data_IF_912038075103
#
_entry.id   IF_912038075103
#
_cell.length_a   1.000
_cell.length_b   1.000
_cell.length_c   1.000
_cell.angle_alpha   90.00
_cell.angle_beta   90.00
_cell.angle_gamma   90.00
#
_symmetry.space_group_name_H-M   'P 1'
#
loop_
_entity.id
_entity.type
_entity.pdbx_description
1 polymer ?
#
# COMPACT_ATOMS: atom_id res chain seq x y z
N UNK A 1 4.78 -26.97 32.70
CA UNK A 1 3.60 -26.74 31.01
C UNK A 1 4.35 -25.34 30.48
N UNK A 2 5.13 -25.26 29.92
CA UNK A 2 5.57 -23.88 29.44
C UNK A 2 4.82 -24.24 27.49
N UNK A 3 4.32 -23.14 27.48
CA UNK A 3 3.53 -22.96 26.49
C UNK A 3 4.35 -22.50 25.54
N UNK A 4 5.24 -23.33 24.42
CA UNK A 4 5.86 -22.93 23.73
C UNK A 4 4.97 -22.16 22.60
N UNK A 5 5.14 -20.61 22.36
CA UNK A 5 4.13 -19.65 21.40
C UNK A 5 5.64 -19.71 20.55
N UNK A 6 5.55 -20.99 19.60
CA UNK A 6 5.98 -20.66 18.55
C UNK A 6 5.48 -19.78 17.39
N UNK A 7 5.70 -18.45 17.32
CA UNK A 7 5.19 -17.59 16.43
C UNK A 7 5.82 -18.26 14.86
N UNK A 8 5.08 -19.08 14.14
CA UNK A 8 5.52 -19.50 12.88
C UNK A 8 4.58 -18.74 11.99
N UNK A 9 4.88 -17.22 12.57
CA UNK A 9 4.20 -16.23 11.38
C UNK A 9 5.50 -16.32 10.39
N UNK A 10 5.74 -17.00 9.28
CA UNK A 10 6.33 -16.80 8.20
C UNK A 10 5.19 -15.52 7.65
N UNK A 11 5.58 -14.22 7.97
CA UNK A 11 5.33 -13.36 7.86
C UNK A 11 5.05 -12.73 6.18
N UNK A 12 4.35 -13.43 5.18
CA UNK A 12 4.47 -13.50 3.53
C UNK A 12 4.49 -11.67 3.40
N UNK A 13 5.63 -12.02 2.66
CA UNK A 13 6.29 -10.95 2.03
C UNK A 13 4.77 -9.97 1.18
N UNK A 14 4.75 -8.94 1.07
CA UNK A 14 3.77 -8.46 1.11
C UNK A 14 3.80 -8.15 -0.79
N UNK A 15 3.25 -8.63 -1.79
CA UNK A 15 3.12 -8.72 -3.33
C UNK A 15 2.45 -7.39 -3.49
N UNK A 16 2.21 -6.21 -4.33
CA UNK A 16 1.66 -4.84 -4.40
C UNK A 16 2.08 -4.68 -6.31
N UNK A 17 0.46 -4.40 -6.85
CA UNK A 17 0.70 -4.24 -8.15
C UNK A 17 -0.32 -3.11 -8.28
N UNK A 18 -0.46 -2.10 -9.50
CA UNK A 18 -1.31 -1.33 -10.12
C UNK A 18 -1.88 -1.70 -11.27
N UNK A 19 -2.87 -2.80 -11.46
CA UNK A 19 -3.42 -3.33 -12.47
C UNK A 19 -4.34 -2.24 -13.56
N UNK A 20 -4.56 -0.69 -12.10
CA UNK A 20 -5.68 0.13 -13.19
C UNK A 20 -5.52 1.10 -12.59
N UNK A 21 -5.92 2.21 -13.80
CA UNK A 21 -6.68 3.53 -12.84
C UNK A 21 -7.98 4.49 -13.51
N UNK A 22 -8.72 4.62 -12.59
CA UNK A 22 -10.09 5.18 -13.14
C UNK A 22 -9.69 6.80 -13.06
N UNK A 23 -10.21 7.73 -13.75
CA UNK A 23 -10.41 9.31 -14.23
C UNK A 23 -11.55 9.27 -13.27
N UNK A 24 -11.64 10.07 -11.92
CA UNK A 24 -12.87 10.86 -11.04
C UNK A 24 -12.89 12.50 -11.50
N UNK A 25 -14.12 12.63 -12.02
CA UNK A 25 -14.44 13.91 -11.86
C UNK A 25 -15.89 14.18 -11.06
N UNK A 26 -15.54 15.37 -10.06
CA UNK A 26 -15.56 16.10 -9.27
C UNK A 26 -16.49 17.75 -9.59
N UNK A 27 -17.51 18.14 -10.03
CA UNK A 27 -17.53 19.31 -10.76
C UNK A 27 -16.62 19.37 -11.84
N UNK A 28 -15.76 20.87 -11.32
CA UNK A 28 -14.18 21.18 -12.23
C UNK A 28 -13.43 20.66 -11.70
N UNK A 29 -13.39 19.81 -10.78
CA UNK A 29 -12.01 18.99 -10.73
C UNK A 29 -12.05 17.45 -11.39
N UNK A 30 -10.86 17.29 -11.89
CA UNK A 30 -10.82 15.87 -12.29
C UNK A 30 -9.09 15.22 -11.17
N UNK A 31 -9.43 14.05 -11.02
CA UNK A 31 -8.31 13.84 -10.04
C UNK A 31 -8.22 12.18 -10.73
N UNK A 32 -7.33 11.16 -10.69
CA UNK A 32 -6.88 9.85 -10.99
C UNK A 32 -6.86 9.27 -9.44
N UNK A 33 -7.58 7.91 -9.71
CA UNK A 33 -7.05 7.30 -8.57
C UNK A 33 -6.48 6.21 -8.68
N UNK A 34 -5.69 5.44 -8.69
CA UNK A 34 -4.91 4.08 -8.50
C UNK A 34 -5.68 2.84 -7.96
N UNK A 35 -5.82 2.19 -8.77
CA UNK A 35 -6.24 0.85 -7.81
C UNK A 35 -5.07 -0.18 -7.32
N UNK A 36 -4.90 -0.32 -6.62
CA UNK A 36 -3.69 -0.79 -6.11
C UNK A 36 -4.36 -2.28 -5.75
N UNK A 37 -3.71 -3.10 -6.46
CA UNK A 37 -3.73 -4.97 -5.33
C UNK A 37 -2.27 -5.08 -4.97
N UNK A 38 -3.20 -5.30 -3.41
CA UNK A 38 -2.03 -5.83 -2.31
C UNK A 38 -2.32 -7.13 -2.06
N UNK A 39 -1.14 -8.24 -2.12
CA UNK A 39 -1.40 -9.84 -1.78
C UNK A 39 -0.71 -10.16 -0.53
N UNK A 40 -0.94 -10.20 0.85
CA UNK A 40 -0.15 -10.86 2.03
C UNK A 40 -1.01 -12.01 2.01
N UNK A 41 0.00 -12.81 1.73
CA UNK A 41 0.17 -14.52 1.63
C UNK A 41 -1.08 -14.94 1.03
N UNK A 42 -2.32 -15.33 1.80
CA UNK A 42 -3.39 -16.03 1.01
C UNK A 42 -4.94 -14.67 0.89
N UNK A 43 -4.55 -13.57 1.50
CA UNK A 43 -5.67 -12.79 1.72
C UNK A 43 -4.84 -11.55 0.34
N UNK A 44 -6.50 -11.08 -0.20
CA UNK A 44 -5.82 -10.13 -1.36
C UNK A 44 -6.99 -8.92 -1.23
N UNK A 45 -6.88 -7.66 -1.50
CA UNK A 45 -7.52 -6.64 -1.34
C UNK A 45 -7.21 -5.69 -1.92
N UNK A 46 -8.25 -4.37 -2.62
CA UNK A 46 -7.52 -3.08 -3.43
C UNK A 46 -7.95 -2.22 -2.32
N UNK A 47 -6.60 -1.08 -2.67
CA UNK A 47 -6.71 0.40 -2.18
C UNK A 47 -6.57 1.04 -3.39
N UNK A 48 -7.51 1.95 -3.08
CA UNK A 48 -7.41 3.55 -3.70
C UNK A 48 -6.89 4.67 -3.03
N UNK A 49 -5.87 5.05 -4.18
CA UNK A 49 -5.02 6.00 -4.18
C UNK A 49 -4.91 7.21 -5.03
N UNK A 50 -4.65 8.29 -4.38
CA UNK A 50 -4.27 9.61 -5.59
C UNK A 50 -2.50 9.44 -5.60
N UNK A 51 -2.58 10.22 -6.63
CA UNK A 51 -0.25 9.95 -6.94
C UNK A 51 -0.18 11.02 -5.45
N UNK A 52 -0.75 11.88 -5.08
CA UNK A 52 -0.62 13.16 -3.96
C UNK A 52 -0.25 12.16 -2.97
N UNK A 53 -0.78 11.04 -2.96
CA UNK A 53 -1.04 9.99 -1.14
C UNK A 53 0.29 9.35 -1.55
N UNK A 54 0.89 9.13 -2.52
CA UNK A 54 1.97 8.47 -2.87
C UNK A 54 3.30 9.28 -2.79
N UNK A 55 3.02 10.62 -3.31
CA UNK A 55 4.38 11.35 -3.07
C UNK A 55 3.94 11.88 -1.76
N UNK A 56 3.22 12.08 -0.72
CA UNK A 56 3.53 12.10 0.58
C UNK A 56 3.88 11.38 1.14
N UNK A 57 4.35 9.76 1.01
CA UNK A 57 4.74 8.53 1.61
C UNK A 57 6.01 8.77 1.37
N UNK A 58 6.17 8.91 -0.05
CA UNK A 58 7.26 8.92 -0.67
C UNK A 58 8.80 10.05 0.01
N UNK A 59 8.03 11.32 0.29
CA UNK A 59 8.78 11.91 0.98
C UNK A 59 9.25 11.86 2.45
N UNK A 60 8.17 11.00 2.79
CA UNK A 60 8.06 10.44 3.89
C UNK A 60 9.11 9.54 4.76
N UNK A 61 9.22 8.57 3.71
CA UNK A 61 10.00 7.88 3.44
C UNK A 61 11.37 8.03 3.20
N UNK A 62 11.84 8.94 2.47
CA UNK A 62 13.04 9.66 1.75
C UNK A 62 13.79 10.41 3.22
N UNK A 63 12.84 11.05 3.81
CA UNK A 63 13.61 11.97 4.99
C UNK A 63 13.78 11.04 6.40
N UNK A 64 12.73 9.61 6.63
CA UNK A 64 12.90 9.06 7.19
C UNK A 64 14.61 8.29 7.09
N UNK A 65 15.21 7.78 5.78
CA UNK A 65 16.28 7.15 5.30
C UNK A 65 17.17 8.30 5.56
N UNK A 66 17.47 9.54 4.88
CA UNK A 66 18.22 10.37 4.89
C UNK A 66 18.77 10.98 6.45
N UNK A 67 17.96 11.00 6.95
CA UNK A 67 17.88 10.79 8.64
C UNK A 67 18.41 10.20 9.29
N UNK A 68 18.84 8.85 8.73
CA UNK A 68 19.51 7.71 9.83
C UNK A 68 21.10 7.58 8.76
#
# INVERSE_FOLDING_TARGET
MQRDYTMDYKESCPSVSIPSSDEHREKKKRFTVYKVLVSVGRSEWFVFRRYAEFDKLYNSVRDYIVSV
#
